data_IF_601656175366
#
_entry.id   IF_601656175366
#
_cell.length_a   1.000
_cell.length_b   1.000
_cell.length_c   1.000
_cell.angle_alpha   90.00
_cell.angle_beta   90.00
_cell.angle_gamma   90.00
#
_symmetry.space_group_name_H-M   'P 1'
#
loop_
_entity.id
_entity.type
_entity.pdbx_description
1 polymer ?
#
# COMPACT_ATOMS: atom_id res chain seq x y z
N UNK A 1 -14.93 18.04 -10.15
CA UNK A 1 -13.80 19.02 -9.23
C UNK A 1 -13.19 20.11 -10.33
N UNK A 2 -13.34 21.86 -9.75
CA UNK A 2 -12.72 22.57 -10.53
C UNK A 2 -11.58 22.03 -11.66
N UNK A 3 -10.49 21.64 -10.47
CA UNK A 3 -9.27 21.72 -11.03
C UNK A 3 -8.52 20.40 -11.43
N UNK A 4 -9.62 19.61 -12.03
CA UNK A 4 -9.93 18.21 -12.48
C UNK A 4 -9.01 17.08 -12.39
N UNK A 5 -8.72 16.19 -12.72
CA UNK A 5 -8.01 14.70 -11.90
C UNK A 5 -6.41 15.03 -12.04
N UNK A 6 -5.98 14.35 -11.09
CA UNK A 6 -4.57 13.98 -10.45
C UNK A 6 -3.93 14.31 -11.90
N UNK A 7 -4.52 13.46 -12.74
CA UNK A 7 -3.63 12.68 -13.62
C UNK A 7 -3.42 13.86 -14.87
N UNK A 8 -4.55 15.12 -14.87
CA UNK A 8 -3.89 16.09 -15.33
C UNK A 8 -3.09 17.12 -14.67
N UNK A 9 -3.40 17.26 -13.69
CA UNK A 9 -2.20 18.21 -12.82
C UNK A 9 -0.66 17.32 -13.05
N UNK A 10 -0.81 16.15 -12.53
CA UNK A 10 0.72 15.78 -13.11
C UNK A 10 1.50 15.51 -13.88
N UNK A 11 1.07 15.85 -15.31
CA UNK A 11 0.95 16.32 -16.63
C UNK A 11 1.51 17.59 -16.77
N UNK A 12 1.12 18.25 -16.20
CA UNK A 12 1.62 19.99 -16.07
C UNK A 12 2.81 20.00 -15.47
N UNK A 13 2.91 19.04 -14.25
CA UNK A 13 3.97 19.30 -13.04
C UNK A 13 5.15 18.66 -13.68
N UNK A 14 6.15 19.15 -13.63
CA UNK A 14 7.62 19.09 -13.69
C UNK A 14 8.40 18.34 -12.49
N UNK A 15 8.02 18.70 -11.27
CA UNK A 15 8.40 17.80 -10.04
C UNK A 15 7.08 18.54 -8.87
N UNK A 16 7.03 18.08 -8.31
CA UNK A 16 6.54 18.63 -6.62
C UNK A 16 7.32 18.56 -5.58
N UNK A 17 6.82 19.70 -4.95
CA UNK A 17 7.65 20.20 -3.43
C UNK A 17 6.96 18.63 -2.76
N UNK A 18 7.85 17.88 -1.27
CA UNK A 18 7.77 17.34 -0.65
C UNK A 18 6.47 17.27 0.16
N UNK A 19 6.36 18.79 0.42
CA UNK A 19 5.20 19.04 1.19
C UNK A 19 3.93 18.92 0.35
N UNK A 20 3.74 19.17 -0.76
CA UNK A 20 2.56 18.91 -1.67
C UNK A 20 2.84 16.98 -2.29
N UNK A 21 3.42 16.72 -2.20
CA UNK A 21 3.79 14.99 -2.27
C UNK A 21 2.89 14.27 -0.65
N UNK A 22 3.21 14.60 0.18
CA UNK A 22 2.51 14.61 1.33
C UNK A 22 0.96 15.02 1.33
N UNK A 23 0.99 15.85 1.19
CA UNK A 23 -0.40 16.76 1.33
C UNK A 23 -0.95 15.95 0.48
N UNK A 24 -0.66 15.48 -0.97
CA UNK A 24 -1.76 15.02 -1.99
C UNK A 24 -2.23 13.80 -1.87
N UNK A 25 -0.48 12.94 -1.02
CA UNK A 25 -0.86 11.49 -0.80
C UNK A 25 -1.44 11.20 0.48
N UNK A 26 -1.91 12.06 1.81
CA UNK A 26 -2.44 12.15 2.42
C UNK A 26 -3.50 12.17 2.41
N UNK A 27 -4.44 13.21 1.88
CA UNK A 27 -6.05 12.91 1.16
C UNK A 27 -6.31 12.12 0.43
N UNK A 28 -5.38 11.03 -0.47
CA UNK A 28 -6.10 10.20 -0.93
C UNK A 28 -6.09 8.52 -0.07
N UNK A 29 -4.86 8.75 0.89
CA UNK A 29 -4.94 7.71 2.10
C UNK A 29 -6.08 8.19 3.01
N UNK A 30 -6.48 9.06 3.50
CA UNK A 30 -7.68 9.18 4.30
C UNK A 30 -9.11 8.88 3.18
N UNK A 31 -9.05 9.12 2.12
CA UNK A 31 -10.27 8.66 1.38
C UNK A 31 -10.81 7.33 1.54
N UNK A 32 -8.81 6.43 1.22
CA UNK A 32 -9.09 5.43 1.43
C UNK A 32 -9.81 4.47 2.70
N UNK A 33 -8.60 4.80 4.01
CA UNK A 33 -9.48 4.59 5.04
C UNK A 33 -10.39 4.54 5.46
N UNK A 34 -11.59 5.95 5.20
CA UNK A 34 -12.67 5.97 5.08
C UNK A 34 -13.88 4.65 4.19
N UNK A 35 -13.29 4.24 3.14
CA UNK A 35 -13.94 3.49 2.27
C UNK A 35 -13.82 2.10 2.93
N UNK A 36 -12.34 1.58 3.10
CA UNK A 36 -11.67 0.09 4.02
C UNK A 36 -12.89 -0.04 4.96
N UNK A 37 -12.98 0.99 6.06
CA UNK A 37 -13.45 1.11 7.46
C UNK A 37 -15.11 0.42 6.79
N UNK A 38 -15.78 0.94 6.22
CA UNK A 38 -16.81 0.42 5.44
C UNK A 38 -16.90 -0.56 4.93
N UNK A 39 -16.15 -1.29 4.61
CA UNK A 39 -16.13 -2.81 3.97
C UNK A 39 -16.37 -2.70 2.39
N UNK A 40 -15.81 -1.01 1.69
CA UNK A 40 -15.56 -1.15 0.35
C UNK A 40 -14.21 -1.07 -0.42
N UNK A 41 -14.45 -1.83 -1.29
CA UNK A 41 -13.33 -1.68 -2.00
C UNK A 41 -13.23 -0.80 -3.45
N UNK A 42 -12.10 0.03 -3.54
CA UNK A 42 -12.26 0.76 -4.79
C UNK A 42 -12.42 -0.17 -6.27
N UNK A 43 -11.18 -0.78 -6.21
CA UNK A 43 -10.74 -1.84 -7.21
C UNK A 43 -10.12 -0.99 -8.58
N UNK A 44 -10.07 0.50 -8.56
CA UNK A 44 -10.02 1.49 -9.52
C UNK A 44 -9.04 2.53 -8.66
N UNK A 45 -8.18 2.97 -8.39
CA UNK A 45 -7.49 3.64 -7.77
C UNK A 45 -6.24 4.00 -8.40
N UNK A 46 -6.29 5.05 -9.41
CA UNK A 46 -5.45 5.51 -9.86
C UNK A 46 -5.39 7.06 -10.67
N UNK A 47 -4.35 7.98 -11.18
CA UNK A 47 -4.40 9.21 -11.01
C UNK A 47 -5.67 9.99 -11.66
N UNK A 48 -6.30 9.57 -12.46
CA UNK A 48 -7.51 9.83 -13.61
C UNK A 48 -9.04 9.54 -12.44
N UNK A 49 -9.12 9.43 -11.46
CA UNK A 49 -10.04 8.79 -10.39
C UNK A 49 -9.61 9.46 -8.88
N UNK A 50 -8.84 10.22 -8.87
CA UNK A 50 -8.50 11.19 -7.89
C UNK A 50 -8.48 12.80 -8.10
N UNK A 51 -9.27 13.26 -8.18
CA UNK A 51 -10.04 14.48 -8.41
C UNK A 51 -9.53 15.88 -7.93
N UNK A 52 -9.00 17.07 -8.16
CA UNK A 52 -8.33 17.86 -6.98
C UNK A 52 -10.14 18.94 -6.78
N UNK A 53 -10.12 19.40 -5.69
CA UNK A 53 -11.38 20.44 -5.75
C UNK A 53 -10.49 22.19 -5.68
N UNK A 54 -11.16 23.15 -5.42
CA UNK A 54 -10.97 24.42 -5.72
C UNK A 54 -9.77 25.03 -5.04
N UNK A 55 -9.57 23.89 -3.48
CA UNK A 55 -8.56 24.10 -2.14
C UNK A 55 -7.13 23.38 -2.66
N UNK A 56 -7.33 22.63 -4.14
CA UNK A 56 -6.07 21.92 -4.51
C UNK A 56 -6.24 20.08 -3.25
N UNK A 57 -6.95 20.25 -2.85
CA UNK A 57 -7.13 19.16 -1.92
C UNK A 57 -7.61 17.67 -3.09
N UNK A 58 -7.26 16.39 -2.99
CA UNK A 58 -7.73 15.46 -3.54
C UNK A 58 -9.01 14.67 -2.98
N UNK A 59 -9.67 14.47 -3.84
CA UNK A 59 -11.37 13.62 -3.49
C UNK A 59 -10.72 12.18 -4.41
N UNK A 60 -11.36 11.22 -3.77
CA UNK A 60 -11.29 9.81 -4.47
C UNK A 60 -12.81 9.62 -5.26
N UNK A 61 -12.64 9.39 -6.08
CA UNK A 61 -13.98 9.36 -7.21
C UNK A 61 -13.54 7.90 -7.66
N UNK A 62 -15.43 7.97 -8.59
CA UNK A 62 -15.36 6.53 -9.56
C UNK A 62 -15.81 5.32 -8.92
N UNK A 63 -16.58 5.19 -7.66
CA UNK A 63 -17.02 4.32 -7.27
C UNK A 63 -17.64 3.25 -8.42
N UNK A 64 -18.05 3.30 -9.47
CA UNK A 64 -18.42 2.82 -10.66
C UNK A 64 -17.69 1.45 -10.76
N UNK A 65 -16.88 1.19 -10.27
CA UNK A 65 -16.32 -0.65 -10.00
C UNK A 65 -15.83 -0.89 -8.53
N UNK A 66 -16.44 -0.61 -7.99
CA UNK A 66 -16.27 -0.98 -6.34
C UNK A 66 -17.52 -1.96 -5.83
N UNK A 67 -16.59 -2.47 -4.98
CA UNK A 67 -17.60 -3.24 -4.31
C UNK A 67 -17.25 -3.47 -2.31
N UNK A 68 -18.53 -4.32 -2.35
CA UNK A 68 -18.28 -4.41 -0.48
C UNK A 68 -17.50 -5.66 -0.23
N UNK A 69 -16.60 -5.37 0.26
CA UNK A 69 -15.44 -6.75 0.37
C UNK A 69 -16.16 -8.19 1.13
N UNK A 70 -16.97 -8.17 1.67
CA UNK A 70 -17.74 -9.00 1.83
C UNK A 70 -18.89 -10.20 0.57
N UNK A 71 -19.13 -9.25 -0.59
CA UNK A 71 -19.47 -9.45 -1.47
C UNK A 71 -18.33 -9.74 -2.88
N UNK A 72 -17.17 -9.36 -2.43
CA UNK A 72 -16.25 -8.93 -3.42
C UNK A 72 -15.29 -10.22 -4.27
N UNK A 73 -15.39 -11.37 -3.02
CA UNK A 73 -14.77 -12.26 -3.77
C UNK A 73 -16.10 -13.48 -5.00
N UNK A 74 -17.21 -13.25 -4.89
CA UNK A 74 -18.40 -13.56 -5.66
C UNK A 74 -18.65 -12.98 -7.05
N UNK A 75 -18.50 -12.02 -6.86
CA UNK A 75 -18.16 -11.16 -8.07
C UNK A 75 -17.30 -10.82 -8.60
N UNK A 76 -16.61 -12.23 -9.69
CA UNK A 76 -15.82 -11.74 -10.57
C UNK A 76 -15.32 -10.90 -11.09
N UNK A 77 -14.25 -10.18 -11.20
CA UNK A 77 -13.83 -8.94 -11.73
C UNK A 77 -13.53 -9.09 -13.29
N UNK A 78 -14.76 -8.37 -14.25
CA UNK A 78 -14.67 -9.10 -15.24
C UNK A 78 -13.33 -8.06 -16.28
N UNK A 79 -12.89 -8.66 -17.09
CA UNK A 79 -11.89 -8.01 -17.51
C UNK A 79 -12.55 -7.07 -18.66
N UNK A 80 -13.62 -7.19 -19.59
CA UNK A 80 -14.25 -6.26 -20.23
C UNK A 80 -14.25 -4.65 -19.21
N UNK A 81 -14.30 -4.76 -18.07
CA UNK A 81 -14.31 -3.46 -17.47
C UNK A 81 -13.45 -2.84 -17.37
N UNK A 82 -11.91 -3.42 -17.45
CA UNK A 82 -10.88 -2.81 -17.43
C UNK A 82 -10.33 -1.94 -18.57
N UNK A 83 -10.36 -0.81 -18.73
CA UNK A 83 -10.13 0.01 -19.31
C UNK A 83 -8.09 -0.18 -19.73
N UNK A 84 -7.38 -0.85 -20.74
CA UNK A 84 -6.47 -0.31 -20.68
C UNK A 84 -5.31 0.24 -19.88
N UNK A 85 -5.44 1.47 -19.37
CA UNK A 85 -4.83 2.20 -18.86
C UNK A 85 -4.81 2.11 -17.27
N UNK A 86 -5.59 1.27 -16.85
CA UNK A 86 -5.54 0.81 -15.99
C UNK A 86 -4.52 -0.70 -15.02
N UNK A 87 -4.23 -1.30 -15.98
CA UNK A 87 -3.04 -2.40 -15.79
C UNK A 87 -1.75 -1.50 -15.16
N UNK A 88 -1.56 -0.20 -15.60
CA UNK A 88 -0.43 0.66 -14.63
C UNK A 88 -0.66 0.41 -13.72
N UNK A 89 -1.50 1.09 -12.95
CA UNK A 89 -1.83 0.65 -11.42
C UNK A 89 -2.85 0.20 -10.76
N UNK A 90 -2.84 -1.58 -11.34
CA UNK A 90 -3.19 -2.65 -11.01
C UNK A 90 -2.68 -3.65 -10.30
N UNK A 91 -2.86 -4.13 -8.76
CA UNK A 91 -1.76 -5.18 -8.23
C UNK A 91 -1.87 -6.73 -9.34
N UNK A 92 -0.63 -7.22 -8.74
CA UNK A 92 -0.32 -8.15 -10.10
C UNK A 92 -1.09 -9.66 -9.41
N UNK A 93 -1.73 -9.71 -8.26
CA UNK A 93 -2.93 -10.74 -8.33
C UNK A 93 -4.23 -10.67 -8.38
N UNK A 94 -4.72 -9.55 -8.99
CA UNK A 94 -5.84 -9.03 -9.32
C UNK A 94 -5.24 -9.19 -11.36
N UNK A 95 -3.77 -8.70 -11.25
CA UNK A 95 -3.96 -9.48 -13.37
C UNK A 95 -3.97 -10.84 -13.44
N UNK A 96 -3.06 -11.51 -12.31
CA UNK A 96 -3.12 -13.04 -12.84
C UNK A 96 -4.32 -13.66 -12.43
N UNK A 97 -4.91 -13.57 -11.53
CA UNK A 97 -5.83 -14.67 -10.39
C UNK A 97 -7.24 -13.21 -10.27
N UNK A 98 -7.55 -12.74 -11.07
CA UNK A 98 -8.63 -11.74 -10.47
C UNK A 98 -8.90 -11.66 -9.16
N UNK A 99 -8.57 -11.64 -8.35
CA UNK A 99 -8.49 -11.92 -6.87
C UNK A 99 -8.55 -10.67 -6.36
N UNK A 100 -9.96 -9.94 -6.05
CA UNK A 100 -10.39 -8.77 -5.04
C UNK A 100 -10.28 -8.82 -3.65
N UNK A 101 -9.08 -8.03 -3.17
CA UNK A 101 -9.21 -7.63 -1.55
C UNK A 101 -9.09 -6.28 -1.35
N UNK A 102 -8.99 -5.91 -0.50
CA UNK A 102 -8.65 -3.97 0.19
C UNK A 102 -7.06 -3.99 0.17
N UNK A 103 -6.44 -5.11 -0.17
CA UNK A 103 -4.77 -4.59 -0.39
C UNK A 103 -4.32 -4.82 -2.05
N UNK A 104 -5.51 -4.47 -2.92
CA UNK A 104 -5.20 -4.38 -4.23
C UNK A 104 -5.10 -2.66 -4.37
N UNK A 105 -5.81 -2.06 -3.14
CA UNK A 105 -5.93 -0.26 -3.52
C UNK A 105 -4.94 -0.22 -2.81
N UNK A 106 -4.56 -0.65 -1.53
CA UNK A 106 -2.94 -0.33 -0.78
C UNK A 106 -1.52 -0.36 -2.33
N UNK A 107 -1.74 -1.47 -3.12
CA UNK A 107 -1.22 -1.42 -4.15
C UNK A 107 -0.94 -0.49 -5.04
N UNK A 108 -2.35 0.00 -5.45
CA UNK A 108 -2.05 1.07 -6.82
C UNK A 108 -2.12 2.16 -6.27
N UNK A 109 -2.44 2.43 -4.69
CA UNK A 109 -2.11 3.59 -4.21
C UNK A 109 -0.37 3.64 -3.69
N UNK A 110 0.27 2.73 -3.47
CA UNK A 110 1.66 2.31 -3.72
C UNK A 110 2.10 3.00 -4.92
N UNK A 111 1.54 2.45 -5.87
CA UNK A 111 1.91 3.42 -7.57
C UNK A 111 1.75 4.78 -7.98
N UNK A 112 0.43 5.57 -6.91
CA UNK A 112 -0.19 6.52 -6.98
C UNK A 112 0.94 7.25 -6.26
N UNK A 113 1.67 6.89 -5.33
CA UNK A 113 2.41 8.08 -4.16
C UNK A 113 3.47 7.73 -4.87
N UNK A 114 4.02 7.10 -5.48
CA UNK A 114 5.31 6.81 -6.56
C UNK A 114 5.24 8.19 -7.63
N UNK A 115 3.97 7.86 -8.46
CA UNK A 115 3.55 8.89 -9.43
C UNK A 115 3.62 9.92 -9.03
N UNK A 116 3.26 10.55 -7.58
CA UNK A 116 3.85 12.00 -7.00
C UNK A 116 4.73 12.18 -6.84
N UNK A 117 5.87 11.26 -6.42
CA UNK A 117 7.20 11.48 -6.42
C UNK A 117 8.20 11.95 -7.27
N UNK A 118 7.81 11.40 -8.45
CA UNK A 118 8.20 11.63 -10.02
C UNK A 118 8.16 12.42 -11.48
N UNK A 119 6.22 12.66 -10.75
CA UNK A 119 5.13 12.76 -11.79
C UNK A 119 5.66 12.35 -13.50
N UNK A 120 5.97 10.76 -13.10
CA UNK A 120 5.65 9.89 -14.60
C UNK A 120 4.46 9.23 -14.79
N UNK A 121 3.95 9.02 -15.53
CA UNK A 121 3.18 7.19 -15.52
C UNK A 121 3.84 6.14 -15.48
N UNK A 122 3.60 5.02 -14.86
CA UNK A 122 4.28 3.97 -14.40
C UNK A 122 4.35 3.38 -15.39
N UNK A 123 5.99 2.50 -16.13
CA UNK A 123 6.16 2.21 -17.19
C UNK A 123 5.71 2.65 -18.13
N UNK A 124 6.18 4.06 -18.60
CA UNK A 124 6.03 5.16 -19.96
C UNK A 124 6.07 4.13 -21.23
N UNK A 125 6.93 3.65 -21.23
CA UNK A 125 7.45 2.98 -22.74
C UNK A 125 6.89 1.85 -22.80
N UNK A 126 5.91 0.85 -21.95
CA UNK A 126 5.41 -0.17 -22.05
C UNK A 126 3.78 -0.02 -22.70
N UNK A 127 3.33 -0.78 -23.52
CA UNK A 127 2.11 -0.76 -23.79
C UNK A 127 1.22 -1.63 -22.82
N UNK A 128 -0.36 -1.37 -22.69
CA UNK A 128 -1.18 -1.91 -21.15
C UNK A 128 -0.90 -3.10 -21.26
N UNK A 129 -0.78 -4.23 -22.31
CA UNK A 129 -0.67 -5.87 -22.05
C UNK A 129 0.93 -5.85 -21.68
N UNK A 130 1.82 -5.61 -22.14
CA UNK A 130 3.14 -5.30 -21.96
C UNK A 130 3.39 -5.15 -19.73
N UNK A 131 2.56 -4.38 -20.00
CA UNK A 131 2.83 -3.83 -18.52
C UNK A 131 2.08 -5.17 -17.58
N UNK A 132 0.93 -5.22 -18.19
CA UNK A 132 0.29 -6.39 -17.69
C UNK A 132 1.09 -8.30 -17.39
N UNK A 133 2.00 -8.01 -18.24
CA UNK A 133 2.98 -9.48 -18.05
C UNK A 133 4.46 -9.00 -17.41
N UNK A 134 4.27 -7.83 -17.25
CA UNK A 134 5.61 -7.78 -16.62
C UNK A 134 5.51 -7.44 -15.14
N UNK A 135 4.35 -6.51 -14.92
CA UNK A 135 4.29 -6.82 -13.50
C UNK A 135 3.63 -7.79 -12.94
N UNK A 136 2.61 -9.02 -13.91
CA UNK A 136 1.84 -9.86 -12.96
C UNK A 136 2.97 -11.06 -13.39
N UNK A 137 3.67 -11.48 -14.02
CA UNK A 137 4.66 -12.40 -14.37
C UNK A 137 5.91 -12.33 -13.90
N UNK A 138 6.75 -11.24 -14.75
CA UNK A 138 8.00 -10.64 -13.87
C UNK A 138 8.10 -9.76 -12.98
N UNK A 139 7.16 -9.49 -12.41
CA UNK A 139 6.93 -8.79 -10.43
C UNK A 139 7.59 -7.35 -11.06
N UNK A 140 7.86 -6.60 -12.38
CA UNK A 140 8.38 -5.76 -12.45
C UNK A 140 8.18 -4.33 -11.48
N UNK A 141 8.36 -3.60 -11.21
CA UNK A 141 8.18 -2.24 -10.41
C UNK A 141 9.03 -1.10 -11.11
N UNK A 142 8.56 -0.14 -11.30
CA UNK A 142 9.16 1.58 -11.78
C UNK A 142 10.22 1.50 -10.66
N UNK A 143 11.43 2.48 -11.21
CA UNK A 143 12.73 2.61 -10.90
C UNK A 143 11.84 2.96 -9.59
N UNK A 144 12.67 3.31 -8.24
CA UNK A 144 12.54 4.39 -7.26
C UNK A 144 13.67 6.00 -7.22
N UNK A 145 12.61 7.00 -6.67
CA UNK A 145 13.96 8.06 -7.14
C UNK A 145 14.93 8.16 -5.88
N UNK A 146 15.94 8.40 -6.47
CA UNK A 146 17.13 8.09 -5.51
C UNK A 146 17.36 10.04 -4.95
N UNK A 147 16.03 10.89 -5.00
CA UNK A 147 16.30 12.22 -4.58
C UNK A 147 15.00 11.96 -3.87
N UNK A 148 14.16 11.38 -3.77
CA UNK A 148 13.08 10.89 -2.95
C UNK A 148 13.46 10.74 -1.16
N UNK A 149 12.81 11.08 -0.17
CA UNK A 149 13.61 10.66 0.90
C UNK A 149 13.31 9.53 1.25
N UNK A 150 13.80 8.23 1.60
CA UNK A 150 13.94 6.96 1.48
C UNK A 150 13.02 6.79 2.46
N UNK A 151 12.42 7.38 3.77
CA UNK A 151 11.29 6.68 4.27
C UNK A 151 10.18 6.84 3.07
N UNK A 152 9.64 7.66 2.25
CA UNK A 152 8.75 7.64 0.98
C UNK A 152 9.14 6.27 0.33
N UNK A 153 10.55 6.13 -0.13
CA UNK A 153 10.02 5.12 -1.09
C UNK A 153 10.30 3.72 -0.51
N UNK A 154 10.30 3.39 1.50
CA UNK A 154 10.35 2.71 2.04
C UNK A 154 8.77 2.18 2.13
N UNK A 155 7.97 3.51 2.23
CA UNK A 155 6.42 3.22 2.16
C UNK A 155 5.78 2.63 0.95
N UNK A 156 6.78 2.79 -0.08
CA UNK A 156 5.89 2.48 -1.87
C UNK A 156 6.09 1.25 -2.13
N UNK A 157 7.67 0.97 -1.22
CA UNK A 157 7.36 -0.75 -1.51
C UNK A 157 7.03 -1.03 -0.38
N UNK A 158 6.12 -0.90 0.67
CA UNK A 158 5.64 -1.80 1.25
C UNK A 158 4.08 -1.86 0.41
N UNK A 159 4.16 -1.05 0.23
CA UNK A 159 2.51 -0.30 -0.31
C UNK A 159 2.40 -1.36 -1.46
N UNK A 160 3.36 -1.71 -2.34
CA UNK A 160 3.08 -2.38 -3.70
C UNK A 160 4.25 -4.05 -3.76
N UNK A 161 3.92 -4.50 -2.53
CA UNK A 161 4.89 -5.16 -2.04
C UNK A 161 3.67 -6.91 -2.91
N UNK A 162 5.08 -7.65 -3.43
CA UNK A 162 4.06 -8.82 -3.74
C UNK A 162 3.33 -9.54 -3.04
N UNK A 163 3.18 -9.86 -2.23
CA UNK A 163 2.04 -10.62 -0.90
C UNK A 163 1.38 -9.61 -0.89
N UNK A 164 0.29 -9.69 -0.75
CA UNK A 164 -1.16 -8.61 -0.57
C UNK A 164 -1.11 -8.18 0.95
N UNK A 165 -0.94 -9.55 1.58
CA UNK A 165 -0.58 -9.67 3.68
C UNK A 165 0.43 -8.80 3.91
N UNK A 166 1.24 -8.51 3.03
CA UNK A 166 2.63 -7.80 3.94
C UNK A 166 2.67 -6.18 3.37
N UNK A 167 1.03 -6.03 2.90
CA UNK A 167 1.18 -3.95 2.39
C UNK A 167 0.45 -3.80 3.99
N UNK A 168 0.68 -2.49 3.54
CA UNK A 168 0.25 -1.99 5.19
C UNK A 168 -1.46 -1.51 5.33
N UNK A 169 -2.14 -1.37 6.09
CA UNK A 169 -3.39 -0.86 5.83
C UNK A 169 -3.61 0.54 5.77
N UNK A 170 -4.48 1.40 5.54
CA UNK A 170 -4.84 2.48 5.07
C UNK A 170 -4.78 3.48 6.35
N UNK A 171 -4.90 3.01 7.67
CA UNK A 171 -4.69 3.38 8.67
C UNK A 171 -3.22 3.60 9.26
N UNK A 172 -2.69 2.81 8.83
CA UNK A 172 -0.85 2.59 9.37
C UNK A 172 -0.18 3.79 8.17
N UNK A 173 -0.84 3.27 6.85
CA UNK A 173 -0.41 4.92 6.05
C UNK A 173 -1.05 6.24 6.45
N UNK A 174 -1.77 6.43 7.04
CA UNK A 174 -2.51 7.38 7.11
C UNK A 174 -1.49 8.33 8.27
N UNK A 175 -1.18 7.40 9.58
CA UNK A 175 -0.48 7.62 10.70
C UNK A 175 0.88 8.16 10.27
N UNK A 176 1.66 7.59 9.30
CA UNK A 176 2.68 7.40 8.79
C UNK A 176 3.04 8.88 7.78
N UNK A 177 2.09 9.31 7.02
CA UNK A 177 2.27 10.52 6.50
C UNK A 177 1.75 11.67 7.02
N UNK A 178 0.66 11.63 8.33
CA UNK A 178 0.96 12.09 9.38
C UNK A 178 1.78 12.70 9.99
N UNK A 179 2.68 11.61 10.31
CA UNK A 179 3.71 11.69 10.86
C UNK A 179 4.95 12.78 10.02
N UNK A 180 4.90 12.28 8.69
CA UNK A 180 5.99 13.03 7.70
C UNK A 180 5.92 14.48 7.59
N UNK A 181 4.28 14.67 7.44
CA UNK A 181 4.31 16.02 7.36
C UNK A 181 4.42 17.30 8.65
N UNK A 182 4.32 16.37 10.19
CA UNK A 182 4.77 17.01 10.73
C UNK A 182 5.90 17.27 10.79
N UNK A 183 7.07 15.99 10.68
CA UNK A 183 8.38 16.50 10.33
C UNK A 183 8.88 17.62 9.13
N UNK A 184 8.14 17.61 8.51
CA UNK A 184 8.37 18.54 7.35
C UNK A 184 8.18 20.28 7.94
N UNK A 185 6.74 20.09 8.59
CA UNK A 185 6.64 21.66 9.38
C UNK A 185 7.72 21.59 10.10
N UNK A 186 8.04 20.87 11.64
CA UNK A 186 9.14 21.08 12.20
C UNK A 186 10.66 20.81 11.81
N UNK A 187 10.65 20.82 10.23
CA UNK A 187 12.60 20.74 9.73
C UNK A 187 13.44 19.68 10.26
N UNK A 188 12.49 18.68 11.22
CA UNK A 188 12.89 17.16 11.01
C UNK A 188 13.07 16.29 9.51
N UNK A 189 14.02 15.63 10.00
CA UNK A 189 14.28 14.30 9.14
C UNK A 189 12.92 13.67 8.82
N UNK A 190 12.50 12.90 7.94
CA UNK A 190 11.61 11.62 7.38
C UNK A 190 12.32 10.43 7.82
N UNK A 191 12.25 9.99 9.14
CA UNK A 191 12.48 8.22 8.83
C UNK A 191 11.53 7.52 8.85
N UNK A 192 12.03 6.20 8.17
CA UNK A 192 11.05 4.89 7.97
C UNK A 192 10.55 4.48 9.25
N UNK A 193 8.92 4.12 9.44
CA UNK A 193 9.08 3.53 10.65
C UNK A 193 9.64 2.55 11.19
N UNK A 194 10.12 2.17 12.19
CA UNK A 194 10.59 0.59 12.20
C UNK A 194 10.14 -0.89 11.55
N UNK A 195 10.68 -1.35 11.87
CA UNK A 195 10.48 -2.55 10.73
C UNK A 195 9.98 -3.64 11.71
N UNK A 196 8.79 -4.32 11.89
CA UNK A 196 8.58 -5.14 12.69
C UNK A 196 9.39 -6.25 12.48
N UNK A 197 10.00 -6.73 14.13
CA UNK A 197 10.51 -8.01 14.30
C UNK A 197 10.29 -9.28 12.86
N UNK A 198 11.43 -9.36 13.04
CA UNK A 198 10.54 -10.69 11.53
C UNK A 198 10.14 -11.86 12.01
N UNK A 199 9.45 -12.33 11.83
CA UNK A 199 8.37 -13.69 12.77
C UNK A 199 9.62 -14.92 13.49
N UNK A 200 11.11 -14.68 12.38
CA UNK A 200 11.78 -15.50 13.15
C UNK A 200 12.72 -15.13 14.32
N UNK A 201 12.46 -14.02 14.86
CA UNK A 201 12.79 -13.52 16.18
C UNK A 201 12.36 -14.03 17.50
N UNK A 202 10.56 -14.27 17.35
CA UNK A 202 9.46 -14.34 18.28
C UNK A 202 9.65 -15.25 18.91
N UNK A 203 10.29 -16.92 17.38
CA UNK A 203 10.53 -17.98 18.34
C UNK A 203 11.70 -18.11 19.33
N UNK A 204 12.76 -17.55 18.77
CA UNK A 204 13.88 -17.81 19.60
C UNK A 204 13.98 -17.48 21.28
N UNK A 205 13.11 -15.69 21.38
CA UNK A 205 12.49 -15.10 22.52
C UNK A 205 11.60 -15.86 23.60
N UNK A 206 10.63 -17.07 22.71
CA UNK A 206 9.57 -17.86 23.40
C UNK A 206 10.37 -19.63 23.71
N UNK A 207 11.81 -19.53 23.09
CA UNK A 207 12.34 -20.39 23.35
C UNK A 207 13.31 -20.45 24.65
N UNK A 208 13.78 -19.02 24.44
CA UNK A 208 14.89 -18.77 25.96
C UNK A 208 14.03 -18.89 27.32
N UNK A 209 12.79 -19.02 27.36
CA UNK A 209 12.08 -18.85 28.65
C UNK A 209 11.78 -20.54 29.17
N UNK A 210 11.45 -21.78 28.52
CA UNK A 210 11.49 -22.57 29.38
C UNK A 210 12.71 -23.00 30.50
N UNK A 211 12.15 -22.19 31.79
CA UNK A 211 12.91 -22.38 32.55
C UNK A 211 12.99 -23.86 33.81
N UNK A 212 13.92 -24.47 33.38
CA UNK A 212 14.47 -26.02 34.33
C UNK A 212 13.42 -26.20 35.67
N UNK A 213 12.34 -27.20 34.95
CA UNK A 213 11.84 -28.21 35.91
C UNK A 213 12.87 -28.53 36.80
N UNK A 214 13.24 -28.67 38.40
CA UNK A 214 13.86 -29.33 39.20
C UNK A 214 13.30 -31.06 39.19
N UNK A 215 14.12 -31.75 38.60
CA UNK A 215 13.69 -33.33 39.60
C UNK A 215 13.82 -33.34 40.41
N UNK A 216 13.17 -33.36 41.19
CA UNK A 216 13.24 -34.16 42.91
C UNK A 216 12.85 -35.58 42.83
N UNK A 217 14.10 -36.41 43.09
CA UNK A 217 13.93 -37.91 43.69
C UNK A 217 13.05 -38.02 45.13
N UNK A 218 12.35 -38.43 44.67
CA UNK A 218 11.59 -39.00 46.25
C UNK A 218 11.90 -41.09 46.60
N UNK A 219 13.35 -41.09 46.86
CA UNK A 219 13.21 -42.33 47.03
C UNK A 219 11.96 -43.43 48.05
N UNK A 220 11.70 -44.10 47.64
CA UNK A 220 10.32 -45.11 48.11
C UNK A 220 11.57 -46.40 48.89
N UNK A 221 11.29 -46.38 50.48
CA UNK A 221 11.72 -47.32 51.02
C UNK A 221 10.23 -48.16 51.76
N UNK A 222 11.05 -49.29 51.68
CA UNK A 222 9.86 -50.56 51.68
C UNK A 222 8.97 -50.33 53.41
N UNK A 223 7.77 -50.71 53.61
CA UNK A 223 7.84 -51.34 55.06
C UNK A 223 6.65 -52.99 54.66
N UNK A 224 6.78 -54.46 54.43
CA UNK A 224 6.23 -55.04 54.62
C UNK A 224 6.20 -55.34 56.04
N UNK A 225 4.56 -56.12 56.79
CA UNK A 225 4.57 -56.84 57.66
C UNK A 225 5.42 -58.52 57.33
#
# INVERSE_FOLDING_TARGET
MPRGTLSAYLREARSLPPEDVIRLALDVARGMEYLHARGVVHRDIKPDNLLLDGEGRVKVADLGTSCLEATCSDKKWCSSKTAPGTYRWMAPEMIRDKRCSRKMDVYSFGLVLWGLTTCVVPFPDLEPVQVAYAVGNENARPPLSTSCPQAINSLIERCWSVKPSTRPEFSRIVSELENYDRCLREGLPLVPPPTPPSPSLLTSLLGAFKIQSCKTSVGNRRVHP
#
